data_IF_171007406913
#
_entry.id   IF_171007406913
#
_cell.length_a   1.000
_cell.length_b   1.000
_cell.length_c   1.000
_cell.angle_alpha   90.00
_cell.angle_beta   90.00
_cell.angle_gamma   90.00
#
_symmetry.space_group_name_H-M   'P 1'
#
loop_
_entity.id
_entity.type
_entity.pdbx_description
1 polymer ?
#
# COMPACT_ATOMS: atom_id res chain seq x y z
N UNK A 1 24.64 13.02 -9.66
CA UNK A 1 26.07 11.61 -8.96
C UNK A 1 27.03 13.15 -9.54
N UNK A 2 27.45 12.77 -10.76
CA UNK A 2 28.76 13.58 -11.48
C UNK A 2 28.66 14.85 -10.68
N UNK A 3 28.01 15.71 -10.46
CA UNK A 3 28.12 17.03 -9.80
C UNK A 3 28.67 17.38 -8.96
N UNK A 4 28.29 15.63 -7.77
CA UNK A 4 28.77 15.78 -6.26
C UNK A 4 30.34 15.31 -5.97
N UNK A 5 29.99 14.02 -7.76
CA UNK A 5 31.71 14.12 -7.47
C UNK A 5 33.20 14.77 -7.62
N UNK A 6 32.62 15.66 -9.00
CA UNK A 6 33.47 16.71 -9.52
C UNK A 6 33.68 17.98 -8.60
N UNK A 7 32.39 18.12 -8.46
CA UNK A 7 32.07 19.89 -7.75
C UNK A 7 32.31 19.85 -6.43
N UNK A 8 32.69 18.78 -5.27
CA UNK A 8 32.62 18.15 -4.38
C UNK A 8 31.39 19.46 -3.65
N UNK A 9 30.56 19.52 -3.86
CA UNK A 9 29.12 20.21 -3.43
C UNK A 9 28.12 19.63 -3.20
N UNK A 10 27.23 19.91 -1.99
CA UNK A 10 26.30 19.53 -1.56
C UNK A 10 25.18 19.82 -3.01
N UNK A 11 24.69 18.61 -3.89
CA UNK A 11 23.31 18.83 -4.60
C UNK A 11 22.06 18.11 -3.99
N UNK A 12 21.45 19.37 -4.11
CA UNK A 12 19.72 19.16 -4.43
C UNK A 12 18.65 19.19 -5.43
N UNK A 13 18.90 17.87 -6.06
CA UNK A 13 18.09 17.46 -7.39
C UNK A 13 16.90 16.77 -6.98
N UNK A 14 16.06 18.32 -6.71
CA UNK A 14 14.28 17.57 -6.66
C UNK A 14 13.60 18.00 -7.89
N UNK A 15 14.34 17.53 -9.18
CA UNK A 15 14.01 17.21 -10.28
C UNK A 15 12.38 17.02 -10.58
N UNK A 16 12.06 17.20 -11.10
CA UNK A 16 10.23 17.31 -11.47
C UNK A 16 10.14 15.90 -12.32
N UNK A 17 10.50 15.30 -13.15
CA UNK A 17 10.84 14.67 -13.94
C UNK A 17 9.60 13.27 -13.37
N UNK A 18 8.86 12.75 -14.21
CA UNK A 18 7.89 11.98 -13.51
C UNK A 18 8.33 10.11 -14.38
N UNK A 19 9.95 10.22 -14.62
CA UNK A 19 10.41 9.42 -15.37
C UNK A 19 10.84 8.24 -14.17
N UNK A 20 10.41 7.28 -14.50
CA UNK A 20 10.55 5.94 -13.48
C UNK A 20 11.96 5.43 -14.16
N UNK A 21 13.35 5.95 -13.51
CA UNK A 21 14.61 5.35 -13.65
C UNK A 21 14.75 3.99 -13.87
N UNK A 22 14.45 3.06 -15.05
CA UNK A 22 14.64 1.68 -15.34
C UNK A 22 15.86 1.41 -15.16
N UNK A 23 16.09 0.11 -14.52
CA UNK A 23 17.50 -0.24 -14.78
C UNK A 23 18.84 -0.12 -14.18
N UNK A 24 18.70 0.80 -13.09
CA UNK A 24 19.69 1.25 -11.86
C UNK A 24 20.05 -0.05 -11.25
N UNK A 25 21.76 -0.47 -11.00
CA UNK A 25 22.19 -0.73 -10.17
C UNK A 25 21.75 -0.63 -9.14
N UNK A 26 20.86 -1.76 -8.24
CA UNK A 26 20.59 -1.82 -7.04
C UNK A 26 21.60 -2.47 -5.99
N UNK A 27 21.80 -1.98 -5.00
CA UNK A 27 22.55 -2.76 -3.94
C UNK A 27 21.73 -3.08 -3.25
N UNK A 28 21.80 -4.21 -3.13
CA UNK A 28 20.97 -5.20 -1.88
C UNK A 28 21.84 -6.11 -0.85
N UNK A 29 21.12 -5.61 0.20
CA UNK A 29 21.86 -6.66 1.19
C UNK A 29 21.93 -8.84 1.14
N UNK A 30 22.96 -9.35 1.20
CA UNK A 30 22.82 -10.65 0.67
C UNK A 30 21.50 -10.92 2.41
N UNK A 31 21.06 -11.96 1.48
CA UNK A 31 19.72 -12.84 2.28
C UNK A 31 18.71 -13.24 1.49
N UNK A 32 17.61 -13.65 2.34
CA UNK A 32 16.50 -14.64 1.65
C UNK A 32 15.38 -13.90 0.66
N UNK A 33 15.26 -12.30 1.56
CA UNK A 33 14.18 -11.35 1.20
C UNK A 33 14.72 -10.22 0.28
N UNK A 34 14.00 -9.66 -0.23
CA UNK A 34 14.32 -8.64 -1.44
C UNK A 34 12.80 -7.57 -1.72
N UNK A 35 12.92 -6.67 -1.37
CA UNK A 35 12.22 -5.68 -2.05
C UNK A 35 11.61 -4.80 -3.51
N UNK A 36 10.90 -5.13 -4.63
CA UNK A 36 10.94 -5.36 -5.61
C UNK A 36 9.08 -4.12 -6.03
N UNK A 37 9.93 -2.75 -6.20
CA UNK A 37 8.87 -1.49 -6.03
C UNK A 37 8.51 -1.77 -7.89
N UNK A 38 7.19 -1.54 -7.40
CA UNK A 38 6.16 -1.78 -8.68
C UNK A 38 5.22 -0.76 -9.12
N UNK A 39 5.05 0.22 -8.17
CA UNK A 39 4.76 1.79 -8.63
C UNK A 39 5.64 2.89 -7.53
N UNK A 40 5.00 3.79 -8.10
CA UNK A 40 5.26 5.18 -6.98
C UNK A 40 4.30 5.85 -7.10
N UNK A 41 4.48 6.73 -6.41
CA UNK A 41 3.36 7.93 -5.89
C UNK A 41 2.14 7.61 -5.28
N UNK A 42 1.04 8.23 -5.47
CA UNK A 42 -0.31 7.93 -4.84
C UNK A 42 -1.36 8.67 -5.13
N UNK A 43 -2.73 8.92 -5.21
CA UNK A 43 -3.60 9.47 -6.25
C UNK A 43 -4.72 9.68 -4.85
N UNK A 44 -5.15 8.98 -3.67
CA UNK A 44 -5.56 9.33 -2.66
C UNK A 44 -5.65 9.95 -2.29
N UNK A 45 -4.92 11.22 -1.87
CA UNK A 45 -4.87 12.75 -1.00
C UNK A 45 -5.76 12.24 -0.19
N UNK A 46 -5.41 11.46 0.71
CA UNK A 46 -6.06 11.11 2.19
C UNK A 46 -5.50 12.34 3.21
N UNK A 47 -6.49 12.81 3.92
CA UNK A 47 -6.54 14.45 3.78
C UNK A 47 -5.03 14.59 5.34
N UNK A 48 -4.88 13.38 6.19
CA UNK A 48 -3.51 13.31 6.59
C UNK A 48 -2.18 13.40 6.12
N UNK A 49 -2.18 12.49 5.08
CA UNK A 49 -1.18 11.77 3.99
C UNK A 49 -0.27 13.01 3.60
N UNK A 50 1.17 13.33 3.58
CA UNK A 50 1.99 13.91 2.70
C UNK A 50 2.47 13.39 1.25
N UNK A 51 2.23 12.00 1.69
CA UNK A 51 2.91 10.85 0.29
C UNK A 51 2.29 11.52 -1.08
N UNK A 52 1.42 12.23 -1.37
CA UNK A 52 0.88 12.52 -2.58
C UNK A 52 1.80 13.97 -3.20
N UNK A 53 2.15 14.65 -1.78
CA UNK A 53 2.78 16.21 -2.16
C UNK A 53 3.95 15.72 -2.33
N UNK A 54 5.12 14.61 -2.07
CA UNK A 54 6.09 14.38 -1.75
C UNK A 54 6.58 13.32 -2.72
N UNK A 55 6.06 12.55 -3.21
CA UNK A 55 6.25 11.12 -4.45
C UNK A 55 5.58 11.23 -5.56
N UNK A 56 4.33 12.70 -5.84
CA UNK A 56 3.90 12.64 -6.69
C UNK A 56 2.83 12.09 -6.71
N UNK A 57 2.12 11.95 -7.73
CA UNK A 57 1.29 10.90 -8.70
C UNK A 57 1.55 9.32 -8.89
N UNK A 58 0.65 8.86 -9.09
CA UNK A 58 0.55 7.19 -9.08
C UNK A 58 1.65 7.42 -10.80
N UNK A 59 2.77 6.12 -10.34
CA UNK A 59 3.24 5.79 -11.60
C UNK A 59 3.65 4.54 -11.48
N UNK A 60 3.13 3.69 -12.01
CA UNK A 60 3.69 2.09 -12.51
C UNK A 60 4.54 1.65 -13.77
N UNK A 61 5.61 0.68 -12.96
CA UNK A 61 6.35 0.31 -13.48
C UNK A 61 5.76 -1.11 -14.58
N UNK A 62 6.42 -0.85 -16.07
CA UNK A 62 5.64 -1.65 -16.79
C UNK A 62 6.12 -3.21 -16.60
N UNK A 63 4.72 -3.77 -16.70
CA UNK A 63 4.75 -5.45 -16.17
C UNK A 63 6.52 -6.09 -16.58
N UNK A 64 6.81 -6.19 -18.08
CA UNK A 64 8.11 -6.82 -18.07
C UNK A 64 9.09 -6.26 -17.67
N UNK A 65 9.36 -5.33 -16.87
CA UNK A 65 10.27 -5.05 -16.31
C UNK A 65 10.48 -5.37 -14.61
N UNK A 66 9.35 -5.16 -14.13
CA UNK A 66 8.85 -5.63 -13.25
C UNK A 66 9.33 -7.68 -13.13
N UNK A 67 8.92 -7.99 -13.95
CA UNK A 67 9.21 -9.08 -14.34
C UNK A 67 10.25 -9.89 -14.44
N UNK A 68 11.15 -8.93 -15.23
CA UNK A 68 12.75 -9.14 -15.44
C UNK A 68 13.39 -9.40 -14.57
N UNK A 69 13.13 -8.14 -13.03
CA UNK A 69 14.11 -7.79 -11.82
C UNK A 69 13.43 -8.86 -11.26
N UNK A 70 12.35 -9.68 -11.15
CA UNK A 70 11.47 -10.68 -10.15
C UNK A 70 12.62 -11.97 -10.59
N UNK A 71 12.92 -12.14 -12.07
CA UNK A 71 13.83 -13.02 -12.47
C UNK A 71 15.31 -13.07 -12.10
N UNK A 72 15.86 -11.84 -12.11
CA UNK A 72 16.92 -11.38 -11.30
C UNK A 72 17.20 -12.03 -10.11
N UNK A 73 16.46 -11.53 -9.25
CA UNK A 73 16.15 -11.84 -7.81
C UNK A 73 15.77 -12.57 -7.10
N UNK A 74 15.20 -14.16 -7.89
CA UNK A 74 15.29 -15.43 -8.03
C UNK A 74 16.22 -16.36 -8.57
N UNK A 75 17.21 -15.87 -9.45
CA UNK A 75 18.46 -16.44 -10.33
C UNK A 75 19.28 -16.02 -8.89
N UNK A 76 19.11 -14.71 -8.56
CA UNK A 76 20.22 -14.76 -7.25
C UNK A 76 20.22 -15.48 -6.02
N UNK A 77 18.92 -15.97 -5.71
CA UNK A 77 18.45 -16.87 -4.64
C UNK A 77 17.76 -15.78 -3.73
N UNK A 78 17.20 -14.94 -3.97
CA UNK A 78 15.92 -14.60 -2.77
C UNK A 78 14.97 -15.52 -3.04
N UNK A 79 14.11 -15.69 -1.90
CA UNK A 79 13.08 -16.30 -1.39
C UNK A 79 11.67 -15.95 -0.97
N UNK A 80 11.76 -14.72 -0.37
CA UNK A 80 10.80 -13.74 -0.65
C UNK A 80 10.90 -12.42 -0.76
N UNK A 81 10.36 -12.00 -1.62
CA UNK A 81 10.01 -10.98 -2.41
C UNK A 81 8.85 -10.18 -2.52
N UNK A 82 8.80 -9.01 -2.09
CA UNK A 82 7.90 -7.97 -1.27
C UNK A 82 7.71 -6.90 -2.20
N UNK A 83 6.36 -6.82 -3.20
CA UNK A 83 6.52 -5.53 -3.84
C UNK A 83 5.65 -4.75 -3.38
N UNK A 84 6.24 -3.39 -3.68
CA UNK A 84 6.59 -2.14 -2.93
C UNK A 84 5.39 -1.38 -3.58
N UNK A 85 4.94 -0.05 -3.31
CA UNK A 85 3.78 1.04 -3.82
C UNK A 85 3.49 1.68 -2.86
N UNK A 86 3.17 2.87 -2.93
CA UNK A 86 2.06 3.67 -1.93
C UNK A 86 0.47 2.61 -1.83
N UNK A 87 0.31 2.21 -2.94
CA UNK A 87 -1.16 1.99 -3.10
C UNK A 87 -0.65 0.49 -4.24
N UNK A 88 -1.00 -0.41 -3.92
CA UNK A 88 0.32 -1.72 -4.76
C UNK A 88 -1.58 -1.98 -5.61
N UNK A 89 -2.47 -1.58 -4.74
CA UNK A 89 -3.63 -2.22 -5.69
C UNK A 89 -4.38 -1.61 -6.31
N UNK A 90 -3.62 -0.17 -6.67
CA UNK A 90 -3.78 0.57 -7.86
C UNK A 90 -3.18 0.55 -8.89
N UNK A 91 -2.22 -0.42 -8.72
CA UNK A 91 -1.31 -0.76 -9.96
C UNK A 91 -1.46 -1.24 -11.47
N UNK A 92 -1.33 -0.24 -12.20
CA UNK A 92 -1.26 -0.41 -14.00
C UNK A 92 -2.38 0.90 -13.89
N UNK A 93 -3.34 1.61 -13.08
CA UNK A 93 -4.31 2.50 -13.73
C UNK A 93 -4.12 3.20 -14.73
N UNK A 94 -2.75 3.54 -14.61
CA UNK A 94 -1.89 4.90 -15.09
C UNK A 94 -1.08 4.42 -17.04
N UNK A 95 -0.94 2.99 -17.14
CA UNK A 95 -0.29 2.58 -18.01
C UNK A 95 -0.83 2.83 -19.49
N UNK A 96 -1.97 3.12 -19.29
CA UNK A 96 -3.06 3.14 -20.88
C UNK A 96 -2.73 1.61 -21.04
N UNK A 97 -2.70 0.63 -20.54
CA UNK A 97 -2.62 -0.91 -20.99
C UNK A 97 -4.19 -1.86 -19.85
N UNK A 98 -4.37 -2.49 -20.48
CA UNK A 98 -5.79 -3.42 -20.04
C UNK A 98 -4.55 -4.62 -19.17
N UNK A 99 -4.42 -3.88 -17.84
CA UNK A 99 -3.04 -4.50 -16.88
C UNK A 99 -4.02 -4.03 -15.33
N UNK A 100 -3.96 -5.13 -14.85
CA UNK A 100 -4.33 -4.35 -12.93
C UNK A 100 -2.92 -5.10 -12.21
N UNK A 101 -3.50 -4.57 -11.22
CA UNK A 101 -1.99 -5.50 -10.20
C UNK A 101 -2.60 -7.17 -9.94
N UNK A 102 -3.99 -7.68 -10.09
CA UNK A 102 -4.31 -8.88 -10.40
C UNK A 102 -3.64 -9.48 -11.39
N UNK A 103 -3.37 -9.29 -12.24
CA UNK A 103 -2.93 -9.53 -13.58
C UNK A 103 -1.38 -9.54 -13.12
N UNK A 104 -0.61 -8.80 -12.97
CA UNK A 104 0.54 -8.40 -12.14
C UNK A 104 0.96 -9.72 -11.07
N UNK A 105 -0.07 -9.82 -10.82
CA UNK A 105 0.44 -11.47 -9.37
C UNK A 105 0.44 -12.44 -10.15
N UNK A 106 -0.75 -13.00 -11.06
CA UNK A 106 -0.74 -14.12 -12.11
C UNK A 106 0.79 -13.72 -12.65
N UNK A 107 0.76 -13.15 -13.27
CA UNK A 107 1.92 -13.15 -14.13
C UNK A 107 3.42 -13.35 -13.72
N UNK A 108 4.01 -12.34 -12.30
CA UNK A 108 4.91 -12.73 -11.67
C UNK A 108 4.65 -14.34 -10.94
N UNK A 109 3.39 -14.99 -10.58
CA UNK A 109 3.39 -15.93 -10.04
C UNK A 109 3.98 -17.44 -11.39
N UNK A 110 4.15 -16.92 -12.13
CA UNK A 110 4.00 -17.42 -13.64
C UNK A 110 5.67 -17.53 -13.59
N UNK A 111 6.66 -16.83 -12.94
CA UNK A 111 7.68 -17.11 -13.03
C UNK A 111 8.56 -18.19 -12.50
N UNK A 112 8.93 -18.92 -13.18
CA UNK A 112 10.15 -20.27 -12.34
C UNK A 112 10.84 -19.98 -11.53
N UNK A 113 10.59 -20.75 -10.37
CA UNK A 113 11.64 -21.17 -9.24
C UNK A 113 10.71 -21.20 -8.12
N UNK A 114 11.53 -21.21 -6.64
CA UNK A 114 10.85 -21.35 -5.85
C UNK A 114 10.89 -20.22 -4.57
N UNK A 115 9.85 -19.44 -4.13
CA UNK A 115 9.92 -18.10 -3.87
C UNK A 115 8.43 -17.73 -3.40
N UNK A 116 8.41 -16.62 -2.40
CA UNK A 116 6.88 -15.89 -1.87
C UNK A 116 7.05 -14.76 -2.41
N UNK A 117 6.09 -14.44 -3.40
CA UNK A 117 5.26 -12.97 -3.06
C UNK A 117 4.77 -12.45 -1.80
N UNK A 118 5.05 -11.32 -1.56
CA UNK A 118 4.06 -10.52 -0.65
C UNK A 118 3.88 -9.11 -1.46
N UNK A 119 2.63 -8.89 -0.81
CA UNK A 119 2.85 -6.88 -0.75
C UNK A 119 1.99 -6.13 0.26
N UNK A 120 2.57 -5.03 0.49
CA UNK A 120 2.26 -4.06 1.26
C UNK A 120 1.39 -2.95 0.83
N UNK A 121 0.88 -2.11 1.90
CA UNK A 121 0.39 -0.77 1.40
C UNK A 121 -1.03 -0.93 0.43
N UNK A 122 -2.22 -1.55 0.73
CA UNK A 122 -3.04 -1.52 -0.12
C UNK A 122 -4.19 -0.54 0.45
N UNK A 123 -5.13 0.39 -0.11
CA UNK A 123 -6.12 0.68 -0.27
C UNK A 123 -7.87 -0.15 -0.12
N UNK A 124 -8.34 0.53 0.77
CA UNK A 124 -9.55 -0.56 0.55
C UNK A 124 -10.44 -0.14 -0.71
N UNK A 125 -10.54 0.92 -0.80
CA UNK A 125 -11.13 1.57 -2.47
C UNK A 125 -10.43 0.65 -3.74
N UNK A 126 -9.11 -0.04 -3.34
CA UNK A 126 -8.95 -0.22 -4.99
C UNK A 126 -8.76 -2.09 -4.68
N UNK A 127 -9.46 -2.40 -3.40
CA UNK A 127 -9.67 -3.99 -3.33
C UNK A 127 -10.75 -3.95 -3.84
N UNK A 128 -10.41 -5.39 -4.70
CA UNK A 128 -11.97 -5.91 -5.28
C UNK A 128 -11.83 -7.50 -4.98
N UNK A 129 -13.11 -8.36 -5.60
CA UNK A 129 -13.08 -9.90 -5.88
C UNK A 129 -11.69 -10.46 -6.58
N UNK A 130 -11.52 -9.58 -8.13
CA UNK A 130 -10.71 -10.37 -8.60
C UNK A 130 -9.38 -10.40 -8.19
N UNK A 131 -8.72 -8.99 -7.21
CA UNK A 131 -7.71 -9.04 -6.44
C UNK A 131 -7.57 -10.72 -5.63
N UNK A 132 -8.95 -10.91 -5.03
CA UNK A 132 -8.78 -11.71 -4.21
C UNK A 132 -8.64 -13.32 -4.51
N UNK A 133 -9.55 -13.22 -5.54
CA UNK A 133 -9.00 -14.76 -6.82
C UNK A 133 -8.03 -14.61 -6.87
N UNK A 134 -7.35 -13.90 -7.37
CA UNK A 134 -5.69 -13.92 -8.10
C UNK A 134 -4.68 -14.19 -6.85
N UNK A 135 -5.06 -13.76 -5.45
CA UNK A 135 -4.35 -14.34 -4.23
C UNK A 135 -4.93 -15.69 -3.86
N UNK A 136 -5.79 -15.89 -4.15
CA UNK A 136 -6.39 -17.32 -4.02
C UNK A 136 -5.66 -18.26 -5.01
N UNK A 137 -5.47 -18.63 -6.26
CA UNK A 137 -5.25 -19.16 -7.39
C UNK A 137 -3.77 -19.20 -7.13
N UNK A 138 -3.17 -17.89 -6.51
CA UNK A 138 -1.64 -17.75 -6.72
C UNK A 138 -0.86 -18.77 -5.64
N UNK A 139 -0.22 -19.64 -6.39
CA UNK A 139 0.22 -20.26 -4.88
C UNK A 139 1.90 -20.43 -4.44
N UNK A 140 2.17 -19.37 -4.96
CA UNK A 140 3.24 -18.28 -4.49
C UNK A 140 3.15 -17.04 -3.80
N UNK A 141 1.89 -16.71 -4.19
CA UNK A 141 1.60 -15.45 -3.40
C UNK A 141 0.75 -15.73 -1.65
N UNK A 142 1.85 -15.29 -0.93
CA UNK A 142 1.24 -15.20 0.72
C UNK A 142 -0.07 -14.94 0.87
N UNK A 143 -1.11 -15.53 1.75
CA UNK A 143 -2.16 -15.50 1.69
C UNK A 143 -2.49 -14.01 3.28
N UNK A 144 -1.45 -13.39 2.89
CA UNK A 144 -1.53 -12.76 3.54
C UNK A 144 -2.28 -10.82 3.16
N UNK A 145 -3.01 -10.44 3.75
CA UNK A 145 -3.73 -8.81 3.45
C UNK A 145 -3.54 -7.75 4.52
N UNK A 146 -3.00 -7.19 3.80
CA UNK A 146 -2.65 -5.97 4.75
C UNK A 146 -3.54 -4.84 3.88
N UNK A 147 -4.18 -3.94 4.71
CA UNK A 147 -5.56 -3.04 4.50
C UNK A 147 -5.96 -2.25 5.52
N UNK A 148 -5.56 -0.63 5.37
CA UNK A 148 -5.66 0.02 6.27
C UNK A 148 -7.16 0.18 5.99
N UNK A 149 -7.89 0.00 6.95
CA UNK A 149 -9.16 1.05 7.21
C UNK A 149 -9.41 2.29 8.21
N UNK A 150 -8.06 2.72 8.85
CA UNK A 150 -8.17 4.09 9.28
C UNK A 150 -9.42 4.15 10.48
N UNK A 151 -10.39 4.07 9.91
CA UNK A 151 -11.41 4.25 11.10
C UNK A 151 -12.67 3.79 11.20
N UNK A 152 -13.30 2.93 11.98
CA UNK A 152 -14.80 2.37 12.04
C UNK A 152 -16.21 3.31 11.72
N UNK A 153 -16.20 4.82 11.83
CA UNK A 153 -16.70 5.50 11.27
C UNK A 153 -16.88 6.18 9.62
N UNK A 154 -18.27 6.29 9.30
CA UNK A 154 -17.85 6.43 8.63
C UNK A 154 -17.82 8.21 8.17
N UNK A 155 -18.51 9.15 8.93
CA UNK A 155 -17.82 10.48 9.42
C UNK A 155 -16.15 10.60 9.26
N UNK A 156 -15.59 9.99 10.03
CA UNK A 156 -14.25 10.07 10.00
C UNK A 156 -13.76 9.81 8.69
N UNK A 157 -13.69 8.62 7.98
CA UNK A 157 -13.62 7.84 6.39
C UNK A 157 -13.82 9.09 5.68
N UNK A 158 -15.09 9.83 6.36
CA UNK A 158 -15.15 11.50 4.88
C UNK A 158 -14.18 11.98 5.10
N UNK A 159 -14.17 12.75 6.49
CA UNK A 159 -13.29 13.36 6.62
C UNK A 159 -11.42 13.35 5.90
N UNK A 160 -11.15 12.20 6.45
CA UNK A 160 -10.26 11.22 5.82
C UNK A 160 -9.94 11.47 4.39
N UNK A 161 -10.82 11.60 3.93
CA UNK A 161 -10.81 11.50 2.46
C UNK A 161 -11.01 9.91 2.25
N UNK A 162 -11.25 9.37 2.44
CA UNK A 162 -11.27 7.82 2.62
C UNK A 162 -12.40 7.67 1.62
N UNK A 163 -12.90 7.07 0.51
CA UNK A 163 -13.72 6.82 -0.70
C UNK A 163 -14.43 5.44 -0.39
N UNK A 164 -14.77 5.02 0.84
CA UNK A 164 -15.57 4.02 1.38
C UNK A 164 -16.14 4.22 2.34
N UNK A 165 -16.92 3.01 2.76
CA UNK A 165 -17.75 3.06 4.15
C UNK A 165 -17.18 1.90 5.07
N UNK A 166 -17.02 1.55 6.29
CA UNK A 166 -17.11 0.90 7.12
C UNK A 166 -17.98 -0.69 6.92
N UNK A 167 -18.97 -0.33 6.45
CA UNK A 167 -19.29 -1.63 5.75
C UNK A 167 -18.92 -2.19 4.04
N UNK A 168 -19.00 -1.58 3.58
CA UNK A 168 -18.09 -2.22 2.26
C UNK A 168 -16.48 -2.42 2.64
N UNK A 169 -15.93 -1.86 3.62
CA UNK A 169 -14.73 -2.90 4.16
C UNK A 169 -15.38 -3.78 4.53
N UNK A 170 -16.51 -4.15 5.28
CA UNK A 170 -16.59 -5.54 6.24
C UNK A 170 -16.83 -6.68 4.80
N UNK A 171 -17.77 -6.22 3.85
CA UNK A 171 -18.28 -6.64 2.44
C UNK A 171 -16.54 -7.44 1.95
N UNK A 172 -15.53 -6.87 1.86
CA UNK A 172 -14.26 -6.86 1.36
C UNK A 172 -13.69 -8.21 1.79
N UNK A 173 -13.72 -7.90 3.35
CA UNK A 173 -13.19 -8.86 4.44
C UNK A 173 -13.76 -10.20 4.29
N UNK A 174 -14.77 -10.27 4.46
CA UNK A 174 -16.20 -11.29 4.19
C UNK A 174 -15.47 -12.00 2.79
N UNK A 175 -15.71 -11.25 1.53
CA UNK A 175 -15.15 -12.11 0.51
C UNK A 175 -13.34 -12.45 0.59
N UNK A 176 -12.66 -11.53 0.95
CA UNK A 176 -11.38 -11.94 1.25
C UNK A 176 -11.17 -14.00 1.88
N UNK A 177 -12.13 -13.45 2.92
CA UNK A 177 -11.97 -14.94 3.95
C UNK A 177 -12.83 -16.05 3.11
N UNK A 178 -14.01 -15.87 2.28
CA UNK A 178 -14.80 -16.92 1.86
C UNK A 178 -13.54 -17.39 0.12
N UNK A 179 -13.11 -17.04 -0.31
CA UNK A 179 -11.67 -17.11 -0.75
C UNK A 179 -10.71 -17.66 -0.57
N UNK A 180 -10.71 -17.58 0.79
CA UNK A 180 -8.82 -17.99 1.49
C UNK A 180 -8.89 -17.67 3.04
N UNK A 181 -10.29 -19.10 3.34
CA UNK A 181 -10.32 -19.03 4.70
C UNK A 181 -8.89 -18.95 6.02
N UNK A 182 -7.97 -19.33 5.45
CA UNK A 182 -6.38 -19.29 6.32
C UNK A 182 -5.98 -17.78 6.19
N UNK A 183 -6.41 -16.73 5.73
CA UNK A 183 -6.17 -15.37 5.39
C UNK A 183 -5.62 -14.59 6.56
N UNK A 184 -4.37 -14.62 6.55
CA UNK A 184 -3.87 -13.10 7.74
C UNK A 184 -4.23 -11.97 7.29
N UNK A 185 -5.14 -11.64 8.23
CA UNK A 185 -5.49 -10.05 7.85
C UNK A 185 -4.87 -8.94 8.93
N UNK A 186 -3.88 -8.28 8.60
CA UNK A 186 -3.62 -6.59 9.21
C UNK A 186 -3.98 -5.22 8.44
N UNK A 187 -4.00 -4.30 9.67
CA UNK A 187 -4.56 -3.11 9.52
C UNK A 187 -4.13 -1.34 10.21
N UNK A 188 -4.21 -1.10 9.85
CA UNK A 188 -4.01 0.54 10.65
C UNK A 188 -5.27 1.34 10.70
N UNK A 189 -5.30 1.54 12.21
CA UNK A 189 -5.55 2.80 12.66
C UNK A 189 -5.39 3.82 13.70
N UNK A 190 -5.88 4.83 12.93
CA UNK A 190 -5.72 6.40 13.45
C UNK A 190 -6.62 6.74 14.62
N UNK A 191 -6.18 6.81 15.72
CA UNK A 191 -7.18 7.56 16.64
C UNK A 191 -7.28 8.86 17.17
N UNK A 192 -8.19 9.37 17.66
CA UNK A 192 -7.98 10.91 17.79
C UNK A 192 -7.62 12.02 16.89
N UNK A 193 -8.37 11.47 15.73
CA UNK A 193 -8.51 12.12 14.60
C UNK A 193 -9.50 13.18 14.49
N UNK A 194 -8.90 14.64 14.33
CA UNK A 194 -9.74 15.77 14.65
C UNK A 194 -10.95 15.74 13.99
N UNK A 195 -11.66 15.64 15.02
CA UNK A 195 -13.37 15.65 15.58
C UNK A 195 -14.22 14.15 15.53
N UNK A 196 -13.17 13.36 16.26
CA UNK A 196 -13.79 11.96 16.05
C UNK A 196 -13.80 12.31 17.64
N UNK A 197 -15.09 11.73 18.22
CA UNK A 197 -16.05 11.78 18.99
C UNK A 197 -15.79 10.39 19.71
N UNK A 198 -16.54 10.13 20.40
CA UNK A 198 -16.58 8.91 21.18
C UNK A 198 -17.19 8.25 20.77
N UNK A 199 -18.42 8.45 19.72
CA UNK A 199 -19.42 7.67 19.63
C UNK A 199 -18.68 6.56 17.91
N UNK A 200 -17.75 7.61 17.67
CA UNK A 200 -16.82 7.58 16.52
C UNK A 200 -16.01 6.42 16.60
N UNK A 201 -15.40 6.20 17.73
CA UNK A 201 -14.07 5.82 18.34
C UNK A 201 -14.91 4.11 18.72
N UNK A 202 -16.64 3.83 19.73
CA UNK A 202 -16.73 2.96 19.38
C UNK A 202 -17.08 1.91 18.14
N UNK A 203 -17.89 3.12 17.04
CA UNK A 203 -17.76 2.08 15.79
C UNK A 203 -16.44 1.39 15.47
N UNK A 204 -15.57 1.86 15.64
CA UNK A 204 -13.79 2.03 15.20
C UNK A 204 -13.31 0.17 16.06
N UNK A 205 -13.85 -0.10 17.26
CA UNK A 205 -13.79 -0.77 18.07
C UNK A 205 -14.70 -1.95 17.93
N UNK A 206 -16.04 -1.55 17.40
CA UNK A 206 -16.69 -2.29 16.78
C UNK A 206 -16.50 -3.34 15.48
N UNK A 207 -16.19 -2.53 14.67
CA UNK A 207 -15.52 -3.21 13.47
C UNK A 207 -13.86 -4.04 13.94
N UNK A 208 -12.94 -3.24 14.88
CA UNK A 208 -12.09 -4.51 15.08
C UNK A 208 -12.84 -6.06 15.52
N UNK A 209 -13.70 -5.71 16.71
CA UNK A 209 -14.71 -6.63 17.18
C UNK A 209 -14.66 -7.56 16.36
N UNK A 210 -15.18 -7.37 14.75
CA UNK A 210 -16.21 -7.80 14.34
C UNK A 210 -15.39 -8.55 13.00
N UNK A 211 -14.38 -7.93 12.56
CA UNK A 211 -13.67 -8.34 11.73
C UNK A 211 -12.35 -9.66 12.48
N UNK A 212 -11.97 -9.08 13.51
CA UNK A 212 -10.94 -10.09 14.37
C UNK A 212 -9.41 -10.44 13.27
N UNK A 213 -8.86 -9.26 13.37
CA UNK A 213 -7.29 -9.11 12.70
C UNK A 213 -6.61 -9.89 13.41
N UNK A 214 -5.42 -10.21 13.02
CA UNK A 214 -4.72 -10.92 13.50
C UNK A 214 -3.31 -10.32 14.16
N UNK A 215 -3.35 -8.97 13.06
CA UNK A 215 -2.21 -7.88 13.54
C UNK A 215 -3.19 -6.55 13.24
N UNK A 216 -2.89 -5.68 14.55
CA UNK A 216 -3.05 -4.25 14.33
C UNK A 216 -2.36 -3.25 14.67
N UNK A 217 -2.05 -1.99 13.86
CA UNK A 217 -1.11 -0.98 14.33
C UNK A 217 -2.18 0.34 14.86
N UNK A 218 -1.87 0.63 15.74
CA UNK A 218 -3.07 1.86 16.19
C UNK A 218 -1.83 3.12 16.24
N UNK A 219 -1.95 4.00 15.86
CA UNK A 219 -1.23 5.26 16.00
C UNK A 219 -2.14 6.81 16.85
N UNK A 220 -2.02 7.38 17.41
CA UNK A 220 -2.37 8.94 17.59
C UNK A 220 -2.50 9.50 16.28
N UNK A 221 -3.24 10.51 15.70
CA UNK A 221 -2.98 10.89 15.13
C UNK A 221 -1.97 12.19 15.25
N UNK A 222 -1.12 12.55 14.28
CA UNK A 222 -0.18 13.69 14.04
C UNK A 222 0.00 14.54 13.61
N UNK A 223 -0.20 15.47 13.22
CA UNK A 223 -0.46 16.50 12.49
C UNK A 223 0.63 16.81 11.60
N UNK A 224 0.71 16.75 10.23
CA UNK A 224 1.56 16.47 9.15
C UNK A 224 1.61 18.10 8.89
N UNK A 225 2.78 19.04 8.43
CA UNK A 225 2.83 19.88 7.81
C UNK A 225 2.18 20.32 6.59
N UNK A 226 1.95 20.14 5.92
CA UNK A 226 1.21 20.68 4.32
C UNK A 226 0.30 19.89 3.97
N UNK A 227 -0.13 18.98 5.06
CA UNK A 227 -1.60 18.08 4.88
C UNK A 227 -2.79 18.62 5.12
N UNK A 228 -4.17 18.61 4.37
CA UNK A 228 -5.45 19.23 4.91
C UNK A 228 -5.51 19.23 6.02
N UNK A 229 -5.79 17.53 6.28
CA UNK A 229 -5.58 17.59 8.00
C UNK A 229 -5.31 18.34 9.39
N UNK A 230 -4.11 19.05 9.11
CA UNK A 230 -3.17 19.69 9.97
C UNK A 230 -4.07 20.91 10.24
N UNK A 231 -5.22 21.53 9.36
CA UNK A 231 -5.38 22.67 9.63
C UNK A 231 -7.22 22.48 10.38
N UNK A 232 -7.33 21.29 10.41
CA UNK A 232 -8.61 21.11 11.26
C UNK A 232 -8.87 21.35 13.00
N UNK A 233 -9.63 21.72 13.08
CA UNK A 233 -9.59 21.69 14.87
C UNK A 233 -9.72 20.86 15.37
N UNK A 234 -8.33 20.77 16.16
CA UNK A 234 -8.55 19.58 17.25
C UNK A 234 -9.87 20.08 18.33
N UNK A 235 -10.64 18.83 18.10
CA UNK A 235 -11.72 19.18 19.44
C UNK A 235 -11.38 17.43 20.23
N UNK A 236 -10.64 16.69 20.00
CA UNK A 236 -10.33 15.83 20.75
C UNK A 236 -9.58 16.21 21.81
N UNK A 237 -9.83 16.17 23.34
CA UNK A 237 -9.46 16.49 24.11
C UNK A 237 -8.49 15.52 24.54
N UNK A 238 -7.04 15.74 25.11
CA UNK A 238 -6.22 14.55 25.47
C UNK A 238 -6.75 14.30 26.90
N UNK A 239 -7.39 12.77 26.97
CA UNK A 239 -7.34 12.52 27.87
C UNK A 239 -6.35 11.63 28.53
#
# INVERSE_FOLDING_TARGET
LYRVLTDRKRVFDIGGEDDIAEGLPVLRAKGAKAWLSIMYGCNNFCTYCIVPYVRGRERSRYPEEIEKELRELVAAGYREITLLGQNVNSYGKDLGIDVDFSDLLRRLNAVPGDFWLRFMTSHPKDASPKLFSAMAECGKVAKQLHLPFQSGSDEILRRMNRRYTAEHYKSLIADAREKMPDITLSSDIIVGFPGETDEDFEQTLRLVQDTRFDLLFTFLYSPRTGTPAASYEDNASPQ
#
